data_IF_267080936318
#
_entry.id   IF_267080936318
#
_cell.length_a   1.000
_cell.length_b   1.000
_cell.length_c   1.000
_cell.angle_alpha   90.00
_cell.angle_beta   90.00
_cell.angle_gamma   90.00
#
_symmetry.space_group_name_H-M   'P 1'
#
loop_
_entity.id
_entity.type
_entity.pdbx_description
1 polymer ?
#
# COMPACT_ATOMS: atom_id res chain seq x y z
N UNK A 1 40.66 -5.87 9.90
CA UNK A 1 39.05 -5.55 8.98
C UNK A 1 40.00 -6.47 8.12
N UNK A 2 38.75 -7.15 7.07
CA UNK A 2 39.11 -8.26 6.14
C UNK A 2 38.41 -7.56 4.84
N UNK A 3 39.01 -7.38 3.67
CA UNK A 3 38.21 -6.65 2.44
C UNK A 3 38.23 -7.79 1.36
N UNK A 4 37.66 -8.16 0.31
CA UNK A 4 37.27 -8.83 -1.02
C UNK A 4 37.20 -8.07 -1.85
N UNK A 5 37.55 -8.30 -2.71
CA UNK A 5 37.34 -7.30 -4.29
C UNK A 5 37.02 -8.16 -5.19
N UNK A 6 36.50 -9.43 -4.98
CA UNK A 6 35.94 -10.85 -5.72
C UNK A 6 35.13 -11.07 -5.12
N UNK A 7 34.39 -10.99 -4.60
CA UNK A 7 32.57 -11.59 -4.13
C UNK A 7 33.17 -12.27 -2.29
N UNK A 8 34.34 -12.52 -2.08
CA UNK A 8 34.63 -13.61 -0.81
C UNK A 8 35.50 -14.80 -1.08
N UNK A 9 36.31 -14.93 -2.23
CA UNK A 9 36.98 -15.83 -3.12
C UNK A 9 37.96 -15.62 -2.30
N UNK A 10 38.78 -14.58 -2.12
CA UNK A 10 40.21 -14.14 -1.58
C UNK A 10 39.69 -12.99 -0.34
N UNK A 11 40.46 -12.75 0.34
CA UNK A 11 40.64 -11.89 1.83
C UNK A 11 42.49 -11.15 1.98
N UNK A 12 42.14 -9.94 1.97
CA UNK A 12 43.04 -8.70 2.43
C UNK A 12 42.96 -8.89 3.75
N UNK A 13 43.72 -8.77 5.03
CA UNK A 13 43.71 -8.41 6.12
C UNK A 13 44.22 -6.91 5.95
N UNK A 14 44.09 -6.06 6.45
CA UNK A 14 44.79 -4.60 6.52
C UNK A 14 44.63 -4.01 8.32
N UNK A 15 45.66 -3.49 8.69
CA UNK A 15 45.21 -3.23 10.36
C UNK A 15 44.47 -2.08 10.58
N UNK A 16 43.62 -1.73 11.01
CA UNK A 16 42.53 -0.49 10.72
C UNK A 16 42.96 0.23 12.15
N UNK A 17 43.19 0.10 13.27
CA UNK A 17 43.70 1.06 14.06
C UNK A 17 45.04 0.15 15.02
N UNK A 18 46.39 0.96 15.61
CA UNK A 18 46.30 0.55 16.75
C UNK A 18 46.15 0.66 18.13
N UNK A 19 44.66 1.83 18.60
CA UNK A 19 44.41 2.11 19.86
C UNK A 19 43.32 0.35 20.18
N UNK A 20 43.93 0.32 21.26
CA UNK A 20 43.07 -1.09 21.97
C UNK A 20 41.81 -0.73 22.51
N UNK A 21 40.20 -1.07 21.44
CA UNK A 21 39.23 -0.72 22.11
C UNK A 21 38.82 -1.83 23.18
N UNK A 22 38.64 -0.74 24.02
CA UNK A 22 38.17 -1.27 25.70
C UNK A 22 36.36 -1.04 25.55
N UNK A 23 35.84 -1.54 25.27
CA UNK A 23 34.49 -1.67 25.13
C UNK A 23 34.21 -1.63 27.11
N UNK A 24 33.22 -0.28 27.35
CA UNK A 24 32.85 0.15 28.75
C UNK A 24 31.49 -0.05 28.31
N UNK A 25 30.87 -0.57 29.38
CA UNK A 25 29.03 -0.70 29.83
C UNK A 25 28.48 0.60 29.81
N UNK A 26 27.30 0.76 29.66
CA UNK A 26 26.92 2.09 29.60
C UNK A 26 26.47 2.05 30.69
N UNK A 27 26.87 3.20 31.95
CA UNK A 27 26.40 3.09 33.17
C UNK A 27 25.19 3.62 33.39
N UNK A 28 24.23 2.16 34.15
CA UNK A 28 22.87 2.21 34.07
C UNK A 28 22.87 2.35 35.86
N UNK A 29 21.63 2.30 36.21
CA UNK A 29 20.61 2.67 37.59
C UNK A 29 20.90 1.32 37.86
N UNK A 30 21.21 1.17 39.34
CA UNK A 30 20.61 -0.71 39.77
C UNK A 30 19.35 -1.26 39.84
N UNK A 31 18.43 -0.10 39.26
CA UNK A 31 16.47 -0.39 39.04
C UNK A 31 16.58 -1.05 37.10
N UNK A 32 17.61 -0.45 37.08
CA UNK A 32 17.86 -0.94 35.49
C UNK A 32 18.80 -2.63 35.34
N UNK A 33 19.38 -3.46 36.05
CA UNK A 33 20.12 -4.31 36.12
C UNK A 33 19.55 -5.13 34.89
N UNK A 34 18.87 -5.43 33.96
CA UNK A 34 18.97 -5.93 32.72
C UNK A 34 19.76 -5.70 31.85
N UNK A 35 20.27 -4.39 31.88
CA UNK A 35 21.57 -4.00 30.61
C UNK A 35 22.86 -3.70 31.44
N UNK A 36 23.34 -4.06 32.70
CA UNK A 36 24.53 -3.74 33.17
C UNK A 36 25.87 -4.14 32.69
N UNK A 37 25.69 -4.76 31.18
CA UNK A 37 26.39 -5.43 30.28
C UNK A 37 26.15 -5.31 28.71
N UNK A 38 25.45 -4.25 28.49
CA UNK A 38 24.63 -4.01 27.33
C UNK A 38 25.55 -2.36 26.77
N UNK A 39 26.12 -2.99 25.75
CA UNK A 39 26.95 -1.82 25.03
C UNK A 39 26.64 -1.31 23.80
N UNK A 40 25.31 -1.64 23.44
CA UNK A 40 24.96 -0.81 22.17
C UNK A 40 23.42 -1.36 21.29
N UNK A 41 22.50 -1.19 20.85
CA UNK A 41 22.04 -1.95 19.47
C UNK A 41 22.90 -2.39 18.28
N UNK A 42 22.57 -3.68 18.02
CA UNK A 42 22.94 -4.35 16.69
C UNK A 42 23.87 -3.31 15.85
N UNK A 43 25.22 -4.10 15.85
CA UNK A 43 26.11 -3.75 15.15
C UNK A 43 25.87 -3.87 13.73
N UNK A 44 25.37 -4.58 13.12
CA UNK A 44 24.89 -5.24 11.60
C UNK A 44 23.47 -6.45 11.38
N UNK A 45 22.90 -5.94 10.37
CA UNK A 45 22.07 -6.67 9.79
C UNK A 45 22.36 -7.10 8.51
N UNK A 46 22.15 -8.57 8.24
CA UNK A 46 22.68 -9.27 7.05
C UNK A 46 21.04 -9.63 6.51
N UNK A 47 20.47 -9.82 5.52
CA UNK A 47 19.42 -10.46 5.34
C UNK A 47 19.53 -11.02 3.31
N UNK A 48 19.55 -12.15 3.76
CA UNK A 48 18.98 -12.98 2.03
C UNK A 48 17.69 -14.20 2.44
N UNK A 49 17.61 -14.09 1.47
CA UNK A 49 16.48 -15.43 0.90
C UNK A 49 15.69 -15.45 2.29
N UNK A 50 14.50 -15.17 2.61
CA UNK A 50 13.76 -15.09 3.72
C UNK A 50 14.69 -14.83 5.10
N UNK A 51 16.21 -14.90 5.62
CA UNK A 51 16.95 -15.34 6.46
C UNK A 51 17.38 -13.75 7.24
N UNK A 52 17.46 -13.34 7.60
CA UNK A 52 18.12 -12.22 8.59
C UNK A 52 19.03 -12.64 9.93
N UNK A 53 20.33 -12.43 9.55
CA UNK A 53 21.35 -12.65 10.37
C UNK A 53 21.23 -10.91 11.52
N UNK A 54 21.03 -11.11 12.97
CA UNK A 54 21.53 -10.29 13.32
C UNK A 54 22.31 -10.68 14.41
N UNK A 55 23.44 -9.09 14.33
CA UNK A 55 24.87 -9.36 15.07
C UNK A 55 24.38 -8.49 16.29
N UNK A 56 24.43 -8.63 17.67
CA UNK A 56 25.18 -8.16 18.39
C UNK A 56 26.27 -8.05 19.28
N UNK A 57 26.17 -7.10 19.69
CA UNK A 57 28.16 -7.33 21.23
C UNK A 57 27.39 -7.74 22.23
N UNK A 58 28.11 -8.07 23.15
CA UNK A 58 28.07 -8.12 24.58
C UNK A 58 29.09 -9.11 25.55
N UNK A 59 28.95 -8.36 26.54
CA UNK A 59 30.17 -8.70 27.24
C UNK A 59 29.56 -9.57 28.54
N UNK A 60 28.17 -9.81 28.40
CA UNK A 60 27.90 -11.18 29.77
C UNK A 60 28.41 -12.42 30.07
N UNK A 61 29.22 -12.26 29.40
CA UNK A 61 30.13 -13.53 29.51
C UNK A 61 31.86 -13.06 30.06
N UNK A 62 31.88 -12.01 30.94
CA UNK A 62 33.06 -10.97 31.16
C UNK A 62 33.93 -11.01 30.07
N UNK A 63 33.99 -10.88 28.93
CA UNK A 63 34.75 -11.26 27.35
C UNK A 63 33.88 -10.34 26.38
N UNK A 64 34.18 -9.31 25.68
CA UNK A 64 33.21 -9.07 24.47
C UNK A 64 33.38 -9.95 23.12
N UNK A 65 32.11 -10.01 23.33
CA UNK A 65 31.94 -11.13 21.98
C UNK A 65 30.60 -10.39 21.36
N UNK A 66 31.13 -10.71 19.86
CA UNK A 66 30.32 -10.51 18.53
C UNK A 66 29.42 -11.85 18.49
N UNK A 67 28.13 -11.66 18.95
CA UNK A 67 26.57 -12.59 18.89
C UNK A 67 26.22 -12.65 17.44
N UNK A 68 25.58 -13.78 17.06
CA UNK A 68 24.91 -13.94 15.87
C UNK A 68 23.59 -14.52 16.28
N UNK A 69 22.21 -14.24 15.51
CA UNK A 69 21.14 -15.04 15.25
C UNK A 69 20.14 -15.19 14.41
N UNK A 70 19.85 -16.40 13.73
CA UNK A 70 19.27 -16.35 12.25
C UNK A 70 18.13 -16.56 12.53
N UNK A 71 17.39 -15.36 11.91
CA UNK A 71 16.23 -15.58 12.05
C UNK A 71 15.00 -15.55 10.51
N UNK A 72 14.51 -16.96 10.30
CA UNK A 72 14.01 -17.42 9.59
C UNK A 72 12.52 -16.99 9.29
N UNK A 73 12.35 -16.20 8.35
CA UNK A 73 11.14 -15.51 7.84
C UNK A 73 10.20 -16.30 7.00
N UNK A 74 8.88 -16.93 7.49
CA UNK A 74 7.84 -17.27 6.79
C UNK A 74 7.74 -16.87 5.54
N UNK A 75 6.99 -17.25 4.57
CA UNK A 75 6.93 -16.98 3.38
C UNK A 75 6.07 -15.53 3.58
N UNK A 76 6.67 -14.61 2.87
CA UNK A 76 6.97 -13.29 2.68
C UNK A 76 5.21 -12.79 2.65
N UNK A 77 4.19 -12.41 3.29
CA UNK A 77 2.92 -12.14 2.99
C UNK A 77 2.81 -10.89 2.55
N UNK A 78 2.26 -10.38 1.24
CA UNK A 78 2.70 -9.08 0.50
C UNK A 78 1.89 -8.75 1.18
N UNK A 79 2.00 -6.93 1.86
CA UNK A 79 0.97 -6.07 2.07
C UNK A 79 -0.02 -5.70 0.97
N UNK A 80 0.85 -5.86 0.07
CA UNK A 80 0.26 -5.76 -1.43
C UNK A 80 0.19 -6.87 -2.53
N UNK A 81 -1.16 -7.70 -2.75
CA UNK A 81 -0.50 -8.33 -3.80
C UNK A 81 0.49 -7.72 -5.37
N UNK A 82 0.74 -8.22 -6.01
CA UNK A 82 1.06 -7.77 -7.11
C UNK A 82 0.15 -7.63 -8.12
N UNK A 83 -0.63 -6.81 -8.34
CA UNK A 83 -1.46 -6.59 -8.76
C UNK A 83 -1.33 -6.32 -10.33
N UNK A 84 -1.66 -8.14 -10.14
CA UNK A 84 -2.45 -8.39 -11.74
C UNK A 84 -4.13 -7.41 -11.34
N UNK A 85 -3.49 -6.34 -12.33
CA UNK A 85 -5.24 -5.73 -12.69
C UNK A 85 -5.79 -6.72 -12.16
N UNK A 86 -6.93 -6.49 -11.72
CA UNK A 86 -8.05 -7.44 -11.28
C UNK A 86 -9.03 -7.12 -12.45
N UNK A 87 -9.20 -7.07 -13.42
CA UNK A 87 -9.79 -7.23 -14.15
C UNK A 87 -11.23 -7.42 -13.39
N UNK A 88 -12.88 -6.12 -13.19
CA UNK A 88 -13.28 -6.30 -12.62
C UNK A 88 -14.21 -7.85 -12.95
N UNK A 89 -14.84 -8.75 -12.14
CA UNK A 89 -15.58 -10.20 -12.13
C UNK A 89 -16.50 -9.79 -13.01
N UNK A 90 -17.27 -8.68 -12.95
CA UNK A 90 -18.31 -8.12 -13.25
C UNK A 90 -18.52 -7.03 -13.67
N UNK A 91 -19.81 -6.35 -14.61
CA UNK A 91 -20.44 -5.28 -14.85
C UNK A 91 -21.02 -4.67 -13.44
N UNK A 92 -20.69 -3.94 -12.71
CA UNK A 92 -21.25 -2.87 -11.63
C UNK A 92 -21.20 -1.52 -11.96
N UNK A 93 -22.70 -0.99 -11.30
CA UNK A 93 -22.30 0.45 -11.01
C UNK A 93 -22.64 0.42 -9.54
N UNK A 94 -22.40 1.24 -9.12
CA UNK A 94 -22.09 1.41 -6.80
C UNK A 94 -22.85 2.66 -7.02
N UNK A 95 -22.91 2.68 -5.69
CA UNK A 95 -23.86 3.87 -5.63
C UNK A 95 -23.22 5.05 -5.65
N UNK A 96 -23.44 6.40 -5.62
CA UNK A 96 -22.79 7.49 -5.94
C UNK A 96 -22.17 8.29 -4.50
N UNK A 97 -21.09 8.36 -4.09
CA UNK A 97 -20.66 9.12 -2.69
C UNK A 97 -19.87 10.39 -3.14
N UNK A 98 -20.62 10.94 -2.18
CA UNK A 98 -21.54 11.18 -0.79
C UNK A 98 -23.03 10.85 -1.63
N UNK A 99 -23.66 10.27 -1.07
CA UNK A 99 -25.05 10.75 -0.88
C UNK A 99 -25.85 10.87 0.23
N UNK A 100 -26.99 11.60 0.43
CA UNK A 100 -27.08 12.90 -0.53
C UNK A 100 -26.04 13.98 -0.59
N UNK A 101 -25.63 14.76 -1.55
CA UNK A 101 -24.62 15.50 -1.64
C UNK A 101 -25.45 16.75 -2.58
N UNK A 102 -24.00 17.86 -2.06
CA UNK A 102 -24.44 18.97 -2.36
C UNK A 102 -24.01 19.52 -3.33
N UNK A 103 -22.95 19.57 -4.18
CA UNK A 103 -22.12 20.04 -5.33
C UNK A 103 -21.70 18.96 -6.18
N UNK A 104 -21.16 18.19 -5.66
CA UNK A 104 -20.24 17.10 -6.81
C UNK A 104 -20.52 15.38 -5.86
N UNK A 105 -20.91 14.63 -6.56
CA UNK A 105 -20.67 13.29 -6.31
C UNK A 105 -19.81 12.73 -7.22
N UNK A 106 -19.57 11.82 -6.47
CA UNK A 106 -18.52 10.63 -7.35
C UNK A 106 -19.08 9.15 -7.90
N UNK A 107 -19.51 8.75 -9.08
CA UNK A 107 -20.00 7.57 -9.66
C UNK A 107 -19.50 6.67 -9.57
N UNK A 108 -19.09 5.64 -8.89
CA UNK A 108 -18.23 4.38 -9.28
C UNK A 108 -18.69 3.22 -9.80
N UNK A 109 -17.73 2.60 -11.07
CA UNK A 109 -18.27 1.47 -11.43
C UNK A 109 -16.95 0.66 -12.54
N UNK A 110 -17.99 -0.73 -13.00
CA UNK A 110 -16.81 -1.17 -13.17
C UNK A 110 -16.79 -2.00 -14.79
N UNK A 111 -16.65 -2.31 -15.46
CA UNK A 111 -16.65 -3.40 -17.06
C UNK A 111 -15.47 -4.41 -17.13
N UNK A 112 -15.76 -5.77 -16.92
CA UNK A 112 -15.24 -6.91 -16.86
C UNK A 112 -14.58 -7.09 -18.48
N UNK A 113 -14.96 -6.36 -19.42
CA UNK A 113 -14.67 -6.17 -21.02
C UNK A 113 -14.53 -4.95 -21.54
N UNK A 114 -13.65 -4.74 -22.58
CA UNK A 114 -14.06 -3.87 -23.14
C UNK A 114 -15.18 -3.26 -23.87
N UNK A 115 -15.62 -2.56 -24.34
CA UNK A 115 -16.70 -2.15 -24.42
C UNK A 115 -17.38 -0.22 -24.76
N UNK A 116 -18.53 -0.09 -25.31
CA UNK A 116 -18.90 1.43 -25.27
C UNK A 116 -19.92 1.50 -24.08
N UNK A 117 -19.04 2.75 -23.45
CA UNK A 117 -19.33 2.98 -21.97
C UNK A 117 -20.14 4.19 -21.93
N UNK A 118 -21.83 4.42 -21.56
CA UNK A 118 -22.63 5.21 -21.46
C UNK A 118 -23.43 5.68 -20.17
N UNK A 119 -22.38 6.55 -19.57
CA UNK A 119 -23.08 7.08 -17.97
C UNK A 119 -23.96 8.15 -18.25
N UNK A 120 -25.27 8.10 -17.82
CA UNK A 120 -26.13 9.70 -18.14
C UNK A 120 -26.52 9.91 -16.57
N UNK A 121 -27.32 10.74 -16.63
CA UNK A 121 -28.17 11.56 -15.62
C UNK A 121 -29.46 12.00 -16.03
N UNK A 122 -30.58 11.66 -15.32
CA UNK A 122 -31.80 12.15 -15.56
C UNK A 122 -32.47 12.79 -14.16
N UNK A 123 -33.09 13.47 -14.42
CA UNK A 123 -34.02 13.97 -13.50
C UNK A 123 -35.61 12.84 -13.30
N UNK A 124 -36.24 13.40 -12.37
CA UNK A 124 -37.29 12.34 -12.12
C UNK A 124 -38.68 12.37 -13.12
N UNK A 125 -38.68 13.07 -14.26
CA UNK A 125 -39.90 12.90 -15.94
C UNK A 125 -38.78 12.10 -16.53
N UNK A 126 -37.40 11.56 -16.54
CA UNK A 126 -37.08 10.70 -17.02
C UNK A 126 -35.96 11.72 -18.24
N UNK A 127 -36.19 12.85 -18.01
CA UNK A 127 -35.67 13.91 -18.96
C UNK A 127 -33.39 13.44 -18.92
N UNK A 128 -33.02 13.10 -19.59
CA UNK A 128 -31.44 13.48 -19.73
C UNK A 128 -31.04 14.91 -19.27
N UNK A 129 -30.37 14.92 -18.35
CA UNK A 129 -30.06 16.89 -17.86
C UNK A 129 -28.16 16.28 -18.38
N UNK A 130 -27.26 15.27 -18.26
CA UNK A 130 -26.23 15.32 -18.42
C UNK A 130 -25.63 13.91 -18.80
N UNK A 131 -24.46 13.80 -20.05
CA UNK A 131 -23.98 12.64 -19.89
C UNK A 131 -22.61 12.85 -19.21
N UNK A 132 -22.58 11.87 -18.32
CA UNK A 132 -20.64 12.24 -17.82
C UNK A 132 -19.86 11.64 -18.39
N UNK A 133 -19.89 10.31 -19.47
CA UNK A 133 -19.37 9.10 -19.90
C UNK A 133 -20.23 8.57 -21.02
N UNK A 134 -19.45 8.84 -22.35
CA UNK A 134 -19.78 8.50 -24.02
C UNK A 134 -18.66 7.49 -24.70
N UNK A 135 -17.73 6.75 -24.06
CA UNK A 135 -16.63 6.23 -24.63
C UNK A 135 -16.51 5.06 -24.77
N UNK A 136 -15.67 4.41 -25.88
CA UNK A 136 -15.09 3.08 -25.71
C UNK A 136 -14.26 3.10 -24.90
N UNK A 137 -14.25 2.17 -23.77
CA UNK A 137 -13.44 1.78 -22.38
C UNK A 137 -12.88 0.78 -22.67
N UNK A 138 -11.35 0.18 -22.00
CA UNK A 138 -10.80 -1.52 -21.76
C UNK A 138 -11.65 -1.89 -20.51
N UNK A 139 -11.58 -3.18 -20.42
CA UNK A 139 -11.91 -3.92 -19.32
C UNK A 139 -10.59 -2.92 -17.84
N UNK A 140 -12.02 -2.40 -16.96
CA UNK A 140 -11.37 -2.15 -15.89
C UNK A 140 -11.97 -1.31 -14.46
N UNK A 141 -11.90 -0.57 -13.53
CA UNK A 141 -12.45 -0.10 -12.76
C UNK A 141 -12.59 1.88 -12.85
N UNK A 142 -13.55 2.84 -12.81
CA UNK A 142 -13.78 3.86 -13.35
C UNK A 142 -14.74 4.53 -12.48
N UNK A 143 -14.03 5.83 -12.32
CA UNK A 143 -15.09 6.81 -11.73
C UNK A 143 -15.47 7.91 -12.98
N UNK A 144 -16.69 8.24 -12.16
CA UNK A 144 -16.94 9.69 -12.84
C UNK A 144 -17.64 10.78 -12.11
N UNK A 145 -16.99 11.40 -11.70
CA UNK A 145 -17.87 13.02 -11.36
C UNK A 145 -19.05 14.12 -11.72
N UNK A 146 -19.99 14.19 -10.89
CA UNK A 146 -21.31 14.71 -11.36
C UNK A 146 -21.11 15.69 -10.69
N UNK A 147 -20.93 17.11 -11.36
CA UNK A 147 -21.42 18.62 -10.60
C UNK A 147 -22.88 18.92 -11.23
N UNK A 148 -23.01 19.07 -10.08
CA UNK A 148 -24.54 19.43 -9.82
C UNK A 148 -25.09 20.88 -9.32
N UNK A 149 -23.91 21.61 -8.91
CA UNK A 149 -24.25 22.88 -8.84
C UNK A 149 -25.12 24.18 -9.19
N UNK A 150 -25.30 23.51 -10.46
CA UNK A 150 -26.87 24.48 -11.43
C UNK A 150 -27.69 24.05 -11.61
N UNK A 151 -27.81 22.87 -10.51
CA UNK A 151 -29.35 21.66 -10.94
C UNK A 151 -30.19 21.73 -9.42
N UNK A 152 -31.27 22.00 -9.16
CA UNK A 152 -32.16 22.08 -7.96
C UNK A 152 -32.19 20.95 -7.30
N UNK A 153 -32.40 21.17 -5.67
CA UNK A 153 -32.24 20.14 -4.65
C UNK A 153 -33.13 19.02 -4.77
N UNK A 154 -33.01 18.00 -5.49
CA UNK A 154 -34.21 16.81 -5.24
C UNK A 154 -33.43 15.67 -6.12
N UNK A 155 -34.40 14.48 -6.31
CA UNK A 155 -33.68 13.09 -6.59
C UNK A 155 -33.48 13.28 -8.09
N UNK A 156 -32.49 12.61 -8.41
CA UNK A 156 -32.19 12.24 -9.61
C UNK A 156 -31.62 10.47 -9.70
N UNK A 157 -31.72 10.15 -11.26
CA UNK A 157 -31.72 9.06 -11.77
C UNK A 157 -30.12 8.93 -12.49
N UNK A 158 -29.44 7.89 -12.23
CA UNK A 158 -28.05 7.69 -13.16
C UNK A 158 -28.14 6.60 -14.04
N UNK A 159 -27.62 5.96 -15.01
CA UNK A 159 -27.96 4.89 -15.74
C UNK A 159 -26.31 4.69 -16.23
N UNK A 160 -25.92 3.73 -16.04
CA UNK A 160 -24.47 2.86 -16.51
C UNK A 160 -25.43 2.27 -17.92
N UNK A 161 -24.97 2.03 -19.37
CA UNK A 161 -25.12 1.04 -20.08
C UNK A 161 -23.91 0.97 -20.86
N UNK A 162 -23.31 -0.42 -20.86
CA UNK A 162 -22.25 -0.74 -21.59
C UNK A 162 -22.95 -1.49 -22.87
N UNK A 163 -22.52 -0.99 -24.32
CA UNK A 163 -23.13 -1.41 -25.32
C UNK A 163 -24.85 -1.78 -25.27
N UNK A 164 -25.25 -3.00 -25.57
CA UNK A 164 -26.21 -3.68 -25.62
C UNK A 164 -26.48 -5.03 -24.87
N UNK A 165 -25.46 -5.01 -23.67
CA UNK A 165 -25.67 -6.31 -22.86
C UNK A 165 -25.62 -5.98 -21.34
N UNK A 166 -25.56 -4.57 -21.13
CA UNK A 166 -25.90 -4.37 -19.59
C UNK A 166 -26.56 -2.65 -19.39
N UNK A 167 -27.23 -3.09 -18.71
CA UNK A 167 -27.65 -1.49 -18.27
C UNK A 167 -28.09 -1.23 -16.62
N UNK A 168 -27.80 -0.53 -15.76
CA UNK A 168 -27.83 -0.87 -14.79
C UNK A 168 -28.62 0.90 -14.18
N UNK A 169 -29.02 1.21 -13.48
CA UNK A 169 -29.72 2.67 -12.70
C UNK A 169 -29.98 2.41 -11.23
N UNK A 170 -29.23 3.86 -10.74
CA UNK A 170 -29.62 3.92 -9.16
C UNK A 170 -29.89 4.97 -9.31
N UNK A 171 -30.24 5.66 -7.86
CA UNK A 171 -30.95 7.14 -7.64
C UNK A 171 -29.88 7.42 -6.88
N UNK A 172 -29.73 8.97 -6.86
CA UNK A 172 -28.67 10.27 -6.21
C UNK A 172 -29.82 11.61 -5.41
N UNK A 173 -29.39 11.83 -4.31
CA UNK A 173 -30.14 12.92 -3.88
C UNK A 173 -29.63 13.95 -3.54
N UNK A 174 -29.74 15.09 -4.32
CA UNK A 174 -29.03 16.17 -4.25
C UNK A 174 -30.10 17.19 -3.17
N UNK A 175 -29.03 18.04 -1.99
CA UNK A 175 -29.02 18.56 -1.26
C UNK A 175 -28.26 19.71 -0.63
N UNK A 176 -28.99 20.74 -1.43
CA UNK A 176 -28.17 22.24 -1.28
C UNK A 176 -28.54 22.82 0.28
#
# INVERSE_FOLDING_TARGET
MAVSADGGDKWQNFRVSDANFQPKPIPMPESLNWSQNYQGDYIGIAAHNNVAYLVWADDRTGNYQAWMSKVTFGTPVSVDKPHKADAPEGYSLKQNYPNPFKHISTIHYSIPVAGHVSLKVFDTTGKEIRILVNEVKPAGFYEAAFDASHESSGLYLYQLQVDDVYSETKEMILRK
#
